data_IF_880572698185
#
_entry.id   IF_880572698185
#
_cell.length_a   1.000
_cell.length_b   1.000
_cell.length_c   1.000
_cell.angle_alpha   90.00
_cell.angle_beta   90.00
_cell.angle_gamma   90.00
#
_symmetry.space_group_name_H-M   'P 1'
#
loop_
_entity.id
_entity.type
_entity.pdbx_description
1 polymer ?
#
# COMPACT_ATOMS: atom_id res chain seq x y z
N UNK A 1 -14.69 -6.33 20.44
CA UNK A 1 -13.29 -6.13 19.84
C UNK A 1 -13.13 -5.98 18.65
N UNK A 2 -11.88 -5.23 18.25
CA UNK A 2 -11.34 -4.88 17.04
C UNK A 2 -10.38 -6.09 16.74
N UNK A 3 -10.92 -7.09 16.23
CA UNK A 3 -10.20 -8.14 15.46
C UNK A 3 -8.84 -8.08 14.63
N UNK A 4 -8.82 -6.94 14.17
CA UNK A 4 -7.78 -6.39 13.11
C UNK A 4 -7.08 -6.01 13.57
N UNK A 5 -7.05 -4.96 14.62
CA UNK A 5 -5.71 -4.50 16.12
C UNK A 5 -5.41 -5.59 16.29
N UNK A 6 -6.07 -6.60 17.14
CA UNK A 6 -5.75 -8.33 17.37
C UNK A 6 -4.73 -8.64 16.39
N UNK A 7 -4.76 -8.94 15.42
CA UNK A 7 -4.31 -9.56 14.25
C UNK A 7 -2.92 -9.12 14.32
N UNK A 8 -2.88 -7.32 14.00
CA UNK A 8 -1.28 -6.96 13.57
C UNK A 8 -0.01 -7.83 14.31
N UNK A 9 0.02 -7.83 15.53
CA UNK A 9 1.04 -9.03 15.90
C UNK A 9 1.13 -10.19 15.44
N UNK A 10 0.28 -10.21 14.94
CA UNK A 10 0.69 -12.19 14.35
C UNK A 10 0.96 -11.95 12.61
N UNK A 11 0.57 -10.73 11.85
CA UNK A 11 0.99 -10.34 10.83
C UNK A 11 2.07 -10.30 10.94
N UNK A 12 2.99 -10.02 11.44
CA UNK A 12 4.49 -9.78 11.76
C UNK A 12 5.49 -10.52 12.17
N UNK A 13 4.85 -11.54 13.02
CA UNK A 13 5.08 -12.73 13.22
C UNK A 13 5.48 -13.20 11.74
N UNK A 14 4.07 -13.71 10.88
CA UNK A 14 4.29 -14.49 10.23
C UNK A 14 5.00 -13.88 8.75
N UNK A 15 5.42 -12.35 8.67
CA UNK A 15 5.89 -11.93 7.87
C UNK A 15 7.70 -12.22 8.02
N UNK A 16 8.10 -12.35 9.57
CA UNK A 16 8.94 -12.27 9.99
C UNK A 16 9.57 -14.07 9.92
N UNK A 17 8.76 -14.94 10.33
CA UNK A 17 8.34 -16.48 9.04
C UNK A 17 8.59 -16.58 8.04
N UNK A 18 8.13 -15.48 6.88
CA UNK A 18 8.06 -16.06 5.58
C UNK A 18 9.52 -15.46 5.13
N UNK A 19 9.95 -14.40 5.75
CA UNK A 19 11.22 -13.89 5.21
C UNK A 19 12.22 -14.47 5.91
N UNK A 20 11.80 -15.16 6.90
CA UNK A 20 13.29 -16.37 7.00
C UNK A 20 13.27 -17.46 6.46
N UNK A 21 12.08 -18.19 5.70
CA UNK A 21 11.67 -19.07 4.95
C UNK A 21 12.24 -19.10 3.63
N UNK A 22 12.56 -17.43 3.29
CA UNK A 22 12.50 -17.20 1.73
C UNK A 22 14.65 -17.08 2.19
N UNK A 23 15.06 -16.87 3.42
CA UNK A 23 16.62 -17.07 3.15
C UNK A 23 16.82 -18.23 3.45
N UNK A 24 16.46 -19.21 3.74
CA UNK A 24 16.47 -20.56 4.16
C UNK A 24 16.38 -21.10 2.73
N UNK A 25 15.72 -20.88 1.88
CA UNK A 25 15.39 -21.62 0.89
C UNK A 25 16.32 -20.88 -0.48
N UNK A 26 16.91 -19.90 -0.05
CA UNK A 26 17.68 -19.26 -0.79
C UNK A 26 16.67 -18.41 -1.95
N UNK A 27 15.57 -18.15 -1.94
CA UNK A 27 14.63 -16.71 -2.47
C UNK A 27 15.07 -15.72 -2.18
N UNK A 28 14.52 -14.26 -2.92
CA UNK A 28 14.49 -13.43 -2.68
C UNK A 28 13.26 -12.56 -3.12
N UNK A 29 12.37 -13.02 -2.65
CA UNK A 29 11.03 -12.26 -2.43
C UNK A 29 10.94 -10.88 -1.40
N UNK A 30 11.91 -11.03 -0.85
CA UNK A 30 11.77 -9.57 -0.69
C UNK A 30 12.63 -8.49 -0.73
N UNK A 31 12.11 -6.46 -1.00
CA UNK A 31 13.27 -6.00 -0.78
C UNK A 31 12.87 -4.95 0.55
N UNK A 32 13.95 -4.47 1.18
CA UNK A 32 13.53 -3.36 2.11
C UNK A 32 12.95 -3.32 1.91
N UNK A 33 13.07 -1.92 0.81
CA UNK A 33 12.48 -0.40 0.33
C UNK A 33 10.74 -0.90 -0.10
N UNK A 34 10.79 -2.57 -1.15
CA UNK A 34 9.41 -2.30 -1.24
C UNK A 34 8.64 -2.72 0.02
N UNK A 35 8.91 -3.37 0.44
CA UNK A 35 8.54 -4.21 1.93
C UNK A 35 8.22 -2.95 2.93
N UNK A 36 9.01 -1.95 2.92
CA UNK A 36 8.73 -0.86 3.61
C UNK A 36 7.64 0.31 2.89
N UNK A 37 8.04 0.55 1.63
CA UNK A 37 6.79 0.97 1.06
C UNK A 37 5.43 0.65 1.12
N UNK A 38 5.00 -1.04 1.16
CA UNK A 38 4.15 -1.96 0.93
C UNK A 38 3.48 -1.84 2.60
N UNK A 39 4.22 -1.24 3.25
CA UNK A 39 3.57 -1.77 4.96
C UNK A 39 2.54 -0.28 5.25
N UNK A 40 3.87 0.99 4.57
CA UNK A 40 3.76 2.24 4.78
C UNK A 40 2.54 2.98 4.13
N UNK A 41 1.70 2.18 2.86
CA UNK A 41 0.43 2.44 2.38
C UNK A 41 -0.59 1.83 3.19
N UNK A 42 -0.20 0.77 3.55
CA UNK A 42 -0.90 -0.02 5.01
C UNK A 42 -1.49 1.04 5.83
N UNK A 43 -0.17 1.15 6.61
CA UNK A 43 -0.36 2.52 7.79
C UNK A 43 -1.09 3.50 7.53
N UNK A 44 -0.98 4.03 6.19
CA UNK A 44 -1.82 5.33 5.79
C UNK A 44 -3.52 4.78 5.66
N UNK A 45 -3.12 4.06 4.64
CA UNK A 45 -4.65 3.56 4.86
C UNK A 45 -5.87 2.91 6.35
N UNK A 46 -5.31 2.53 6.89
CA UNK A 46 -5.51 2.56 8.21
C UNK A 46 -6.13 3.65 9.03
N UNK A 47 -4.67 4.60 9.39
CA UNK A 47 -4.89 5.66 10.09
C UNK A 47 -5.70 6.78 9.02
N UNK A 48 -5.73 6.99 7.48
CA UNK A 48 -6.97 7.22 6.75
C UNK A 48 -8.15 6.80 7.62
N UNK A 49 -8.78 5.79 7.39
CA UNK A 49 -9.72 4.81 7.92
C UNK A 49 -10.14 5.45 9.02
N UNK A 50 -9.34 5.89 10.27
CA UNK A 50 -9.46 6.22 11.45
C UNK A 50 -10.74 7.80 10.95
N UNK A 51 -10.18 8.63 10.61
CA UNK A 51 -10.59 9.69 9.48
C UNK A 51 -12.23 9.72 9.05
N UNK A 52 -12.15 9.03 7.98
CA UNK A 52 -12.96 8.13 7.29
C UNK A 52 -13.89 7.18 7.48
N UNK A 53 -13.93 6.67 8.83
CA UNK A 53 -15.08 5.80 9.53
C UNK A 53 -16.25 5.65 9.24
N UNK A 54 -16.77 7.21 9.53
CA UNK A 54 -17.70 7.79 9.08
C UNK A 54 -18.69 7.12 7.98
N UNK A 55 -17.90 7.57 6.67
CA UNK A 55 -18.67 7.54 5.51
C UNK A 55 -19.13 6.28 5.36
N UNK A 56 -18.42 4.99 5.68
CA UNK A 56 -18.45 4.11 5.55
C UNK A 56 -19.97 3.31 5.96
N UNK A 57 -19.13 2.95 7.35
CA UNK A 57 -20.33 2.65 9.03
C UNK A 57 -21.01 3.42 8.73
N UNK A 58 -21.02 4.97 9.06
CA UNK A 58 -22.17 5.31 9.57
C UNK A 58 -23.76 5.43 7.98
N UNK A 59 -23.19 5.38 7.12
CA UNK A 59 -24.29 5.23 5.84
C UNK A 59 -24.77 3.94 5.97
N UNK A 60 -23.62 2.93 6.25
CA UNK A 60 -24.15 1.39 6.36
C UNK A 60 -25.29 1.63 7.41
N UNK A 61 -25.15 1.82 8.40
CA UNK A 61 -26.17 2.39 9.59
C UNK A 61 -27.43 2.90 9.40
N UNK A 62 -27.27 3.65 8.74
CA UNK A 62 -28.65 4.65 8.36
C UNK A 62 -29.26 3.85 7.32
N UNK A 63 -28.69 3.59 6.56
CA UNK A 63 -29.56 2.43 5.49
C UNK A 63 -29.94 1.01 6.14
N UNK A 64 -29.25 0.68 7.26
CA UNK A 64 -29.46 -0.60 8.14
C UNK A 64 -31.21 0.04 8.93
N UNK A 65 -31.06 1.07 9.47
CA UNK A 65 -32.30 1.56 9.95
C UNK A 65 -33.18 1.94 9.40
N UNK A 66 -32.87 2.79 8.29
CA UNK A 66 -34.27 3.61 7.39
C UNK A 66 -34.67 2.65 6.22
N UNK A 67 -33.79 1.97 6.22
CA UNK A 67 -34.34 1.16 4.59
C UNK A 67 -33.87 -0.46 4.73
N UNK A 68 -33.87 -0.94 5.32
CA UNK A 68 -33.76 -2.14 5.78
C UNK A 68 -35.12 -3.01 5.21
N UNK A 69 -35.43 -3.68 4.24
CA UNK A 69 -36.72 -4.65 3.61
C UNK A 69 -36.94 -6.18 5.28
N UNK A 70 -35.35 -6.51 5.89
CA UNK A 70 -35.67 -7.22 6.53
C UNK A 70 -35.54 -6.79 7.81
N UNK A 71 -35.29 -7.32 9.26
CA UNK A 71 -34.01 -7.03 10.22
C UNK A 71 -33.75 -8.99 10.52
N UNK A 72 -32.41 -9.66 10.02
CA UNK A 72 -32.33 -10.14 10.34
C UNK A 72 -31.81 -10.63 11.64
N UNK A 73 -32.18 -11.84 12.43
CA UNK A 73 -31.45 -11.87 14.14
C UNK A 73 -29.96 -12.20 13.91
N UNK A 74 -29.20 -11.34 14.71
CA UNK A 74 -27.65 -11.46 14.70
C UNK A 74 -27.11 -13.05 15.73
N UNK A 75 -28.41 -13.74 16.49
CA UNK A 75 -28.63 -14.66 17.50
C UNK A 75 -28.23 -15.76 16.60
N UNK A 76 -28.93 -15.82 15.54
CA UNK A 76 -29.48 -17.08 14.69
C UNK A 76 -27.93 -17.08 13.69
N UNK A 77 -27.31 -18.38 13.66
CA UNK A 77 -25.84 -18.62 13.05
C UNK A 77 -25.70 -18.97 11.49
N UNK A 78 -27.45 -18.95 11.10
CA UNK A 78 -27.15 -19.19 9.54
C UNK A 78 -26.84 -17.83 9.26
N UNK A 79 -28.04 -16.45 9.89
CA UNK A 79 -27.48 -15.34 9.28
C UNK A 79 -25.61 -14.31 8.89
N UNK A 80 -25.13 -15.54 10.12
CA UNK A 80 -23.53 -14.93 10.31
C UNK A 80 -23.02 -15.66 8.66
N UNK A 81 -23.26 -17.02 8.48
CA UNK A 81 -22.76 -17.40 7.47
C UNK A 81 -23.15 -17.04 5.49
N UNK A 82 -24.55 -16.60 6.15
CA UNK A 82 -25.24 -15.56 4.94
C UNK A 82 -24.38 -14.43 4.78
N UNK A 83 -24.33 -13.86 5.83
CA UNK A 83 -23.72 -12.35 5.50
C UNK A 83 -21.89 -13.03 5.09
N UNK A 84 -21.65 -14.00 5.75
CA UNK A 84 -20.32 -14.06 4.96
C UNK A 84 -20.07 -14.41 3.63
N UNK A 85 -20.96 -15.29 3.61
CA UNK A 85 -21.08 -15.34 1.96
C UNK A 85 -21.10 -14.10 0.96
N UNK A 86 -22.54 -13.58 1.18
CA UNK A 86 -22.98 -12.14 0.86
C UNK A 86 -21.62 -11.13 0.95
N UNK A 87 -21.38 -11.17 1.89
CA UNK A 87 -20.05 -9.77 2.41
C UNK A 87 -18.96 -10.30 0.57
N UNK A 88 -18.58 -11.70 0.77
CA UNK A 88 -17.54 -12.16 -0.18
C UNK A 88 -17.81 -11.60 -1.62
N UNK A 89 -19.49 -11.74 -1.88
CA UNK A 89 -20.09 -11.86 -3.16
C UNK A 89 -19.96 -10.01 -3.36
N UNK A 90 -20.55 -9.75 -2.62
CA UNK A 90 -19.88 -8.38 -2.68
C UNK A 90 -18.73 -7.64 -2.99
N UNK A 91 -17.62 -8.07 -1.79
CA UNK A 91 -16.12 -7.71 -2.51
C UNK A 91 -15.82 -8.60 -3.86
N UNK A 92 -16.48 -9.65 -3.97
CA UNK A 92 -16.33 -9.97 -5.76
C UNK A 92 -16.28 -8.51 -6.40
N UNK A 93 -17.85 -8.38 -6.79
CA UNK A 93 -17.88 -7.20 -7.73
C UNK A 93 -17.29 -5.73 -7.30
N UNK A 94 -16.70 -5.52 -6.20
CA UNK A 94 -16.00 -4.01 -6.22
C UNK A 94 -14.74 -4.35 -6.41
N UNK A 95 -13.97 -5.73 -6.03
CA UNK A 95 -12.77 -6.00 -6.65
C UNK A 95 -12.48 -6.26 -8.14
N UNK A 96 -13.59 -6.49 -8.78
CA UNK A 96 -13.67 -6.64 -10.64
C UNK A 96 -13.93 -5.45 -10.81
N UNK A 97 -14.82 -4.09 -10.51
CA UNK A 97 -14.99 -3.09 -11.07
C UNK A 97 -13.79 -2.20 -10.56
N UNK A 98 -13.02 -2.85 -9.36
CA UNK A 98 -11.69 -2.25 -8.96
C UNK A 98 -10.66 -2.25 -10.11
N UNK A 99 -10.75 -3.42 -10.97
CA UNK A 99 -9.60 -3.82 -11.77
C UNK A 99 -10.29 -3.53 -13.35
N UNK A 100 -11.53 -3.48 -13.61
CA UNK A 100 -12.48 -2.59 -15.23
C UNK A 100 -12.68 -1.81 -14.85
N UNK A 101 -12.41 -0.76 -13.91
CA UNK A 101 -12.95 0.95 -13.65
C UNK A 101 -11.88 1.86 -13.91
N UNK A 102 -11.49 2.85 -14.53
CA UNK A 102 -10.53 3.80 -14.14
C UNK A 102 -10.27 4.47 -12.79
N UNK A 103 -11.23 4.83 -12.32
CA UNK A 103 -11.35 5.39 -10.67
C UNK A 103 -11.36 4.36 -9.29
N UNK A 104 -11.90 3.32 -9.78
CA UNK A 104 -11.72 2.37 -8.77
C UNK A 104 -11.06 1.33 -8.77
N UNK A 105 -10.05 1.38 -10.13
CA UNK A 105 -8.36 1.54 -9.79
C UNK A 105 -7.65 1.86 -9.47
N UNK A 106 -8.05 3.27 -9.67
CA UNK A 106 -7.16 4.46 -9.20
C UNK A 106 -7.38 3.92 -7.54
N UNK A 107 -8.61 3.24 -6.91
CA UNK A 107 -8.56 3.75 -5.43
C UNK A 107 -7.67 1.49 -4.90
N UNK A 108 -7.70 1.19 -6.16
CA UNK A 108 -7.47 -0.59 -5.86
C UNK A 108 -5.73 -0.67 -6.33
N UNK A 109 -5.44 -0.07 -7.67
CA UNK A 109 -3.92 -0.19 -7.88
C UNK A 109 -3.23 -0.18 -7.05
N UNK A 110 -2.85 0.56 -5.53
CA UNK A 110 -2.39 0.93 -5.13
C UNK A 110 -2.03 -0.40 -4.34
N UNK A 111 -2.79 -1.73 -4.19
CA UNK A 111 -2.34 -2.97 -3.87
C UNK A 111 -2.02 -3.50 -4.82
N UNK A 112 -1.59 -3.42 -6.44
CA UNK A 112 -1.20 -4.43 -7.18
C UNK A 112 0.47 -3.80 -7.71
N UNK A 113 0.76 -2.59 -6.60
CA UNK A 113 1.60 -1.72 -7.44
C UNK A 113 3.01 -2.04 -7.00
N UNK A 114 3.34 -3.13 -6.05
CA UNK A 114 4.42 -3.75 -5.86
C UNK A 114 4.97 -4.81 -6.67
N UNK A 115 6.35 -5.19 -7.26
CA UNK A 115 6.88 -5.50 -8.34
C UNK A 115 7.77 -7.07 -7.27
N UNK A 116 7.57 -6.94 -5.76
CA UNK A 116 7.28 -7.98 -4.98
C UNK A 116 6.55 -9.14 -4.56
N UNK A 117 6.12 -10.15 -4.57
CA UNK A 117 5.05 -10.44 -3.92
C UNK A 117 5.40 -11.74 -2.53
N UNK A 118 5.01 -11.21 -1.60
CA UNK A 118 4.88 -11.81 -0.17
C UNK A 118 4.21 -11.39 0.95
N UNK A 119 4.14 -11.62 1.93
CA UNK A 119 2.64 -11.36 2.87
C UNK A 119 3.15 -10.14 3.33
N UNK A 120 4.05 -8.85 2.93
CA UNK A 120 3.87 -7.70 3.28
C UNK A 120 3.17 -6.64 1.79
N UNK A 121 2.86 -7.18 0.83
CA UNK A 121 2.12 -6.88 -0.25
C UNK A 121 0.16 -7.20 0.21
N UNK A 122 -0.12 -7.85 0.94
CA UNK A 122 -1.14 -7.71 1.54
C UNK A 122 -1.68 -6.98 2.40
N UNK A 123 -0.64 -6.24 3.04
CA UNK A 123 -0.74 -5.06 3.66
C UNK A 123 -0.48 -3.84 2.98
N UNK A 124 -0.41 -4.21 1.58
CA UNK A 124 -0.41 -2.86 1.20
C UNK A 124 -1.22 -2.20 0.45
N UNK A 125 -2.10 -1.46 1.31
CA UNK A 125 -3.59 -0.94 1.26
C UNK A 125 -3.72 0.63 0.48
N UNK A 126 -4.89 0.58 0.17
CA UNK A 126 -5.40 2.09 -0.60
C UNK A 126 -5.67 2.89 0.44
N UNK A 127 -5.57 3.95 0.77
CA UNK A 127 -6.34 5.03 1.33
C UNK A 127 -7.63 5.99 1.04
N UNK A 128 -7.87 5.29 -0.26
CA UNK A 128 -8.85 6.03 -1.07
C UNK A 128 -10.13 5.43 -1.52
N UNK A 129 -10.34 4.27 -0.97
CA UNK A 129 -11.40 3.09 -0.80
C UNK A 129 -12.68 3.55 -0.55
N UNK A 130 -12.57 4.50 0.47
CA UNK A 130 -14.29 5.26 1.27
C UNK A 130 -15.04 5.66 0.41
N UNK A 131 -14.29 6.53 -0.89
CA UNK A 131 -14.83 7.03 -2.06
C UNK A 131 -16.03 6.32 -2.27
N UNK A 132 -15.66 5.05 -2.66
CA UNK A 132 -16.75 4.78 -3.62
C UNK A 132 -17.39 3.25 -2.62
N UNK A 133 -16.37 1.95 -2.02
CA UNK A 133 -16.59 0.65 -1.86
C UNK A 133 -17.72 0.75 -0.64
N UNK A 134 -18.04 1.87 0.21
CA UNK A 134 -19.29 1.64 0.60
C UNK A 134 -20.96 1.29 0.02
N UNK A 135 -20.71 1.81 -1.49
CA UNK A 135 -21.90 1.77 -2.31
C UNK A 135 -22.29 -0.11 -2.22
N UNK A 136 -20.76 -0.78 -2.72
CA UNK A 136 -21.54 -2.25 -2.74
C UNK A 136 -21.75 -2.95 -1.99
N UNK A 137 -21.37 -2.39 -0.46
CA UNK A 137 -22.28 -2.90 1.01
C UNK A 137 -23.61 -2.38 1.23
N UNK A 138 -23.98 -1.60 0.54
CA UNK A 138 -25.78 -1.35 0.77
C UNK A 138 -26.58 -2.26 1.12
N UNK A 139 -26.69 -3.29 -0.28
CA UNK A 139 -27.65 -4.21 -0.57
C UNK A 139 -27.43 -5.18 0.45
N UNK A 140 -26.42 -5.47 1.77
CA UNK A 140 -26.58 -6.41 2.74
C UNK A 140 -27.42 -5.64 3.91
N UNK A 141 -26.69 -3.83 3.96
CA UNK A 141 -27.63 -3.09 4.77
C UNK A 141 -29.42 -3.57 4.40
N UNK A 142 -29.56 -3.72 3.18
CA UNK A 142 -31.31 -3.65 2.26
C UNK A 142 -31.53 -5.10 2.80
N UNK A 143 -31.06 -5.73 3.03
CA UNK A 143 -31.38 -7.22 3.04
C UNK A 143 -31.67 -7.52 4.75
N UNK A 144 -31.07 -6.27 5.65
CA UNK A 144 -30.91 -6.23 6.89
C UNK A 144 -30.13 -7.51 8.06
N UNK A 145 -28.98 -7.16 7.25
CA UNK A 145 -27.87 -7.56 7.84
C UNK A 145 -27.59 -6.80 8.72
N UNK A 146 -27.59 -7.33 10.37
CA UNK A 146 -26.95 -6.08 11.47
C UNK A 146 -25.49 -5.86 11.60
N UNK A 147 -25.33 -4.47 11.29
CA UNK A 147 -24.01 -3.68 11.62
C UNK A 147 -22.72 -4.24 12.51
N UNK A 148 -22.95 -5.05 13.71
CA UNK A 148 -22.17 -5.97 14.10
C UNK A 148 -22.23 -6.85 13.28
N UNK A 149 -22.91 -7.42 12.55
CA UNK A 149 -22.14 -9.25 12.05
C UNK A 149 -21.56 -8.39 10.78
N UNK A 150 -22.01 -7.25 10.29
CA UNK A 150 -21.38 -6.60 8.92
C UNK A 150 -20.08 -6.75 9.53
N UNK A 151 -19.48 -5.74 9.93
CA UNK A 151 -18.06 -5.10 10.61
C UNK A 151 -17.38 -6.65 10.90
N UNK A 152 -17.99 -7.41 11.73
CA UNK A 152 -17.65 -8.81 11.75
C UNK A 152 -16.90 -9.65 11.04
N UNK A 153 -17.62 -9.97 9.82
CA UNK A 153 -17.65 -10.69 8.62
C UNK A 153 -16.97 -10.16 7.41
N UNK A 154 -16.77 -8.63 7.66
CA UNK A 154 -15.68 -8.05 7.27
C UNK A 154 -14.20 -7.95 7.39
N UNK A 155 -14.15 -8.42 8.63
CA UNK A 155 -12.79 -8.45 9.01
C UNK A 155 -12.37 -9.62 9.22
N UNK A 156 -13.37 -10.69 9.25
CA UNK A 156 -13.11 -12.08 9.01
C UNK A 156 -12.45 -12.32 7.00
N UNK A 157 -13.35 -11.72 6.25
CA UNK A 157 -12.87 -11.99 5.05
C UNK A 157 -11.35 -10.94 4.97
N UNK A 158 -11.23 -10.06 5.45
CA UNK A 158 -9.88 -9.24 5.08
C UNK A 158 -8.88 -11.02 5.98
N UNK A 159 -9.01 -10.95 6.75
CA UNK A 159 -8.36 -11.54 7.63
C UNK A 159 -8.02 -12.97 6.43
N UNK A 160 -8.78 -13.38 6.37
CA UNK A 160 -8.20 -14.19 5.40
C UNK A 160 -7.63 -14.47 3.93
N UNK A 161 -7.84 -12.83 3.59
CA UNK A 161 -7.27 -12.55 2.60
C UNK A 161 -5.79 -12.12 2.32
N UNK A 162 -4.98 -12.28 3.78
CA UNK A 162 -3.92 -12.05 4.36
C UNK A 162 -2.84 -13.32 3.54
N UNK A 163 -3.56 -14.78 4.03
CA UNK A 163 -2.31 -15.75 3.64
C UNK A 163 -2.14 -16.20 2.10
N UNK A 164 -3.13 -15.56 1.59
CA UNK A 164 -2.94 -15.82 0.40
C UNK A 164 -1.87 -15.34 -0.39
N UNK A 165 -0.95 -13.87 0.39
CA UNK A 165 0.06 -13.38 -0.34
C UNK A 165 1.11 -14.33 -0.32
N UNK A 166 1.98 -15.10 -0.71
CA UNK A 166 2.78 -15.73 -0.85
C UNK A 166 3.28 -16.42 -1.84
N UNK A 167 4.71 -16.58 -2.39
CA UNK A 167 5.33 -17.63 -3.19
C UNK A 167 5.57 -18.73 -3.00
N UNK A 168 5.73 -19.25 -1.48
CA UNK A 168 5.68 -20.55 -1.05
C UNK A 168 4.91 -21.50 -0.94
N UNK A 169 3.85 -21.14 -0.95
CA UNK A 169 2.26 -22.44 -1.19
C UNK A 169 2.22 -22.34 -2.56
N UNK A 170 2.26 -24.11 -3.19
CA UNK A 170 2.14 -24.64 -4.57
C UNK A 170 0.66 -24.12 -4.58
N UNK A 171 0.20 -25.02 -5.69
CA UNK A 171 -1.49 -25.04 -5.57
C UNK A 171 -1.67 -25.93 -5.30
N UNK A 172 -2.47 -26.12 -4.54
CA UNK A 172 -3.53 -26.93 -3.51
C UNK A 172 -4.39 -27.93 -4.38
N UNK A 173 -4.25 -27.98 -5.41
CA UNK A 173 -5.32 -28.99 -6.28
C UNK A 173 -6.99 -28.81 -6.05
N UNK A 174 -7.67 -29.54 -4.83
CA UNK A 174 -9.10 -29.49 -4.79
C UNK A 174 -9.49 -27.95 -4.41
N UNK A 175 -8.59 -27.64 -3.31
CA UNK A 175 -8.56 -26.63 -2.35
C UNK A 175 -9.69 -25.10 -3.44
N UNK A 176 -8.35 -25.06 -4.05
CA UNK A 176 -8.91 -24.21 -5.36
C UNK A 176 -9.92 -24.33 -6.37
N UNK A 177 -10.82 -25.37 -6.25
CA UNK A 177 -11.95 -25.16 -6.23
C UNK A 177 -13.14 -24.05 -5.75
N UNK A 178 -12.81 -23.94 -4.57
CA UNK A 178 -14.38 -23.40 -3.87
C UNK A 178 -13.46 -22.64 -3.28
N UNK A 179 -11.93 -22.14 -2.95
CA UNK A 179 -10.89 -21.22 -2.12
C UNK A 179 -10.14 -20.94 -2.23
N UNK A 180 -9.98 -19.25 -2.75
CA UNK A 180 -8.93 -18.35 -3.23
C UNK A 180 -7.57 -19.18 -2.20
N UNK A 181 -6.49 -19.89 -3.54
CA UNK A 181 -5.49 -20.04 -2.80
C UNK A 181 -4.42 -18.80 -3.14
N UNK A 182 -2.95 -19.01 -2.63
CA UNK A 182 -1.72 -18.73 -3.24
C UNK A 182 -1.77 -18.78 -4.54
N UNK A 183 -1.50 -19.74 -5.62
CA UNK A 183 -1.76 -19.73 -6.64
C UNK A 183 -2.58 -19.20 -6.96
N UNK A 184 -4.25 -18.94 -6.85
CA UNK A 184 -5.06 -18.08 -7.72
C UNK A 184 -4.66 -16.60 -7.65
N UNK A 185 -4.40 -16.17 -6.49
CA UNK A 185 -4.19 -14.99 -5.64
C UNK A 185 -2.43 -14.25 -6.94
N UNK A 186 -1.43 -14.68 -6.96
CA UNK A 186 -0.43 -14.78 -7.52
C UNK A 186 -1.12 -14.36 -9.05
N UNK A 187 -1.91 -14.92 -9.90
CA UNK A 187 -2.18 -15.32 -11.52
C UNK A 187 -3.40 -13.39 -10.84
N UNK A 188 -3.97 -13.31 -9.73
CA UNK A 188 -4.51 -12.05 -9.93
C UNK A 188 -3.59 -11.07 -9.63
N UNK A 189 -2.31 -11.06 -9.39
CA UNK A 189 -1.16 -10.03 -9.06
C UNK A 189 -0.42 -9.87 -10.53
N UNK A 190 -0.57 -10.50 -11.28
CA UNK A 190 0.37 -10.49 -12.43
C UNK A 190 -0.17 -9.12 -13.43
N UNK A 191 0.67 -8.93 -14.22
CA UNK A 191 0.49 -7.42 -15.05
C UNK A 191 0.50 -8.39 -16.42
N UNK A 192 0.76 -10.47 -16.49
CA UNK A 192 1.32 -10.98 -17.58
C UNK A 192 -0.06 -10.69 -18.42
N UNK A 193 -0.32 -10.38 -19.95
CA UNK A 193 -1.48 -10.48 -20.89
C UNK A 193 -2.40 -11.16 -20.52
N UNK A 194 -1.18 -12.80 -19.91
CA UNK A 194 -2.68 -13.59 -20.21
C UNK A 194 -3.36 -13.86 -18.66
N UNK A 195 -3.31 -13.12 -17.65
CA UNK A 195 -3.31 -12.93 -16.26
C UNK A 195 -4.03 -11.55 -15.63
N UNK A 196 -3.85 -10.72 -17.01
CA UNK A 196 -4.94 -9.74 -16.54
C UNK A 196 -6.36 -10.05 -16.41
N UNK A 197 -7.09 -8.90 -15.83
CA UNK A 197 -8.25 -8.91 -15.18
C UNK A 197 -9.30 -10.68 -14.99
N UNK A 198 -8.37 -11.37 -13.95
CA UNK A 198 -8.66 -12.42 -13.70
C UNK A 198 -8.26 -12.70 -12.37
N UNK A 199 -9.56 -13.70 -11.53
CA UNK A 199 -9.22 -14.06 -10.09
C UNK A 199 -10.14 -13.02 -9.15
N UNK A 200 -11.24 -12.60 -9.11
CA UNK A 200 -11.43 -11.09 -8.40
C UNK A 200 -11.97 -11.77 -6.95
N UNK A 201 -12.03 -13.15 -6.66
CA UNK A 201 -13.00 -13.88 -5.89
C UNK A 201 -11.57 -13.34 -4.32
N UNK A 202 -12.28 -12.71 -3.11
CA UNK A 202 -11.62 -12.68 -1.46
C UNK A 202 -11.10 -13.93 -1.12
N UNK A 203 -12.10 -14.92 -0.92
CA UNK A 203 -12.33 -16.18 -0.16
C UNK A 203 -12.67 -17.11 -1.23
N UNK A 204 -14.07 -16.78 -1.84
CA UNK A 204 -14.08 -17.85 -2.53
C UNK A 204 -13.80 -17.40 -4.07
N UNK A 205 -13.14 -18.83 -4.69
CA UNK A 205 -12.96 -18.87 -6.33
C UNK A 205 -14.14 -19.01 -7.01
N UNK A 206 -15.46 -19.65 -6.15
CA UNK A 206 -16.75 -19.52 -7.38
C UNK A 206 -16.82 -18.94 -7.85
N UNK A 207 -17.07 -17.51 -7.41
CA UNK A 207 -17.25 -16.32 -7.96
C UNK A 207 -16.77 -16.42 -9.40
N UNK A 208 -15.43 -16.47 -9.36
CA UNK A 208 -14.99 -16.71 -10.75
C UNK A 208 -15.13 -17.18 -11.66
N UNK A 209 -15.63 -18.31 -11.06
CA UNK A 209 -15.97 -19.62 -12.16
C UNK A 209 -17.09 -18.91 -12.69
N UNK A 210 -18.03 -18.99 -11.63
CA UNK A 210 -19.55 -18.44 -12.26
C UNK A 210 -19.54 -17.43 -13.30
N UNK A 211 -18.81 -16.04 -12.96
CA UNK A 211 -18.90 -15.02 -13.68
C UNK A 211 -18.08 -15.11 -15.23
N UNK A 212 -17.35 -16.11 -15.02
CA UNK A 212 -16.03 -16.35 -16.02
C UNK A 212 -15.05 -15.73 -16.22
N UNK A 213 -14.19 -15.45 -14.73
CA UNK A 213 -13.08 -14.49 -14.82
C UNK A 213 -11.95 -15.44 -14.24
N UNK A 214 -12.06 -16.59 -13.65
CA UNK A 214 -11.07 -17.74 -13.44
C UNK A 214 -10.28 -18.04 -14.47
N UNK A 215 -8.62 -17.87 -13.85
CA UNK A 215 -7.55 -18.38 -14.55
C UNK A 215 -6.59 -19.32 -13.66
N UNK A 216 -5.89 -20.24 -14.21
CA UNK A 216 -5.20 -21.24 -13.39
C UNK A 216 -3.72 -20.50 -13.73
N UNK A 217 -2.91 -20.82 -12.71
CA UNK A 217 -1.91 -20.43 -12.97
C UNK A 217 -0.93 -21.56 -13.79
N UNK A 218 -0.10 -21.00 -15.41
CA UNK A 218 0.31 -21.99 -15.49
C UNK A 218 1.76 -21.89 -15.75
N UNK A 219 2.15 -23.07 -15.00
CA UNK A 219 3.94 -23.52 -14.86
C UNK A 219 4.92 -22.82 -15.61
N UNK A 220 4.11 -22.82 -17.13
CA UNK A 220 4.67 -22.34 -17.93
C UNK A 220 4.69 -21.03 -18.47
N UNK A 221 4.32 -20.05 -17.85
CA UNK A 221 4.61 -18.80 -17.88
C UNK A 221 4.63 -17.74 -16.21
N UNK A 222 5.93 -17.57 -16.14
CA UNK A 222 6.13 -17.01 -14.83
C UNK A 222 4.94 -16.03 -14.34
N UNK A 223 4.74 -15.90 -13.65
CA UNK A 223 4.38 -14.43 -12.96
C UNK A 223 5.54 -13.39 -12.89
N UNK A 224 5.02 -12.35 -13.69
CA UNK A 224 5.18 -11.09 -12.97
C UNK A 224 4.72 -9.75 -12.26
N UNK A 225 4.94 -9.85 -11.96
CA UNK A 225 4.16 -9.28 -10.40
C UNK A 225 4.39 -7.29 -10.88
N UNK A 226 3.63 -6.22 -10.44
CA UNK A 226 3.19 -4.78 -10.54
C UNK A 226 2.05 -4.58 -11.17
N UNK A 227 2.03 -3.46 -11.89
CA UNK A 227 1.31 -2.95 -12.72
C UNK A 227 1.57 -2.67 -14.35
N UNK A 228 0.90 -2.51 -15.01
CA UNK A 228 1.52 -2.18 -16.47
C UNK A 228 1.81 -0.55 -16.70
N UNK A 229 1.74 -0.07 -15.70
CA UNK A 229 2.51 1.34 -15.76
C UNK A 229 2.78 1.74 -14.51
N UNK A 230 4.24 1.26 -14.22
CA UNK A 230 4.76 1.15 -13.04
C UNK A 230 4.66 1.97 -11.80
N UNK A 231 4.76 2.00 -10.27
CA UNK A 231 4.82 3.65 -9.51
C UNK A 231 5.93 4.26 -9.92
N UNK A 232 7.16 3.22 -10.14
CA UNK A 232 8.59 3.80 -9.82
C UNK A 232 8.77 4.55 -8.93
N UNK A 233 8.93 4.31 -7.62
CA UNK A 233 8.97 4.95 -6.67
C UNK A 233 8.82 4.40 -5.14
N UNK A 234 9.73 4.82 -4.08
CA UNK A 234 8.95 4.14 -2.88
C UNK A 234 8.34 5.59 -1.78
N UNK A 235 7.29 6.54 -2.55
CA UNK A 235 6.85 7.47 -1.63
C UNK A 235 5.53 7.07 -2.02
N UNK A 236 4.96 6.62 -0.12
CA UNK A 236 3.40 5.97 -0.18
C UNK A 236 2.46 6.76 -0.81
N UNK A 237 2.67 8.05 -0.27
CA UNK A 237 1.87 8.70 -0.72
C UNK A 237 1.26 9.25 -2.38
N UNK A 238 2.90 9.01 -3.06
CA UNK A 238 2.60 9.53 -4.37
C UNK A 238 1.73 7.41 -5.00
N UNK A 239 2.33 6.59 -4.42
CA UNK A 239 1.66 5.45 -4.67
C UNK A 239 -0.22 5.58 -4.64
N UNK A 240 -0.37 6.33 -3.55
CA UNK A 240 -2.16 6.60 -3.78
C UNK A 240 -2.36 7.59 -4.95
N UNK A 241 -1.87 8.52 -5.49
CA UNK A 241 -2.21 9.75 -6.26
C UNK A 241 -1.53 9.28 -7.81
N UNK A 242 -1.06 8.80 -7.88
CA UNK A 242 -0.11 8.43 -9.07
C UNK A 242 -1.30 8.29 -10.51
N UNK A 243 -2.54 7.48 -9.86
CA UNK A 243 -3.22 6.84 -11.23
C UNK A 243 -4.01 8.23 -11.02
N UNK A 244 -4.72 8.56 -10.06
CA UNK A 244 -5.36 9.84 -9.91
C UNK A 244 -4.94 11.04 -11.16
N UNK A 245 -4.07 11.23 -10.41
CA UNK A 245 -2.90 11.96 -11.30
C UNK A 245 -2.86 11.91 -12.39
N UNK A 246 -2.64 10.77 -13.15
CA UNK A 246 -2.48 10.03 -14.60
C UNK A 246 -4.16 10.71 -15.30
N UNK A 247 -5.20 10.08 -14.75
CA UNK A 247 -6.62 10.56 -15.19
C UNK A 247 -6.38 11.90 -15.20
N UNK A 248 -6.06 12.75 -14.28
CA UNK A 248 -6.48 14.23 -14.34
C UNK A 248 -5.94 14.69 -15.71
N UNK A 249 -4.45 14.33 -15.80
CA UNK A 249 -3.60 14.77 -16.88
C UNK A 249 -4.12 14.46 -18.29
N UNK A 250 -4.53 13.31 -18.33
CA UNK A 250 -5.42 12.86 -19.53
C UNK A 250 -6.98 13.95 -19.66
N UNK A 251 -7.70 13.69 -18.66
CA UNK A 251 -9.04 14.66 -18.49
C UNK A 251 -8.45 16.45 -19.14
N UNK A 252 -7.60 16.52 -18.35
CA UNK A 252 -7.10 17.96 -19.28
C UNK A 252 -6.95 18.22 -20.12
N UNK A 253 -5.89 16.98 -20.79
CA UNK A 253 -5.48 17.66 -22.42
C UNK A 253 -6.57 16.84 -23.28
N UNK A 254 -7.55 16.14 -23.25
CA UNK A 254 -8.56 15.96 -24.21
C UNK A 254 -9.45 17.30 -24.40
N UNK A 255 -9.67 16.96 -25.86
CA UNK A 255 -10.11 18.11 -27.14
C UNK A 255 -11.88 18.36 -26.23
N UNK A 256 -12.37 16.96 -26.36
CA UNK A 256 -13.77 17.29 -25.63
C UNK A 256 -14.23 17.23 -24.15
N UNK A 257 -15.22 17.87 -23.80
CA UNK A 257 -15.41 18.18 -22.17
C UNK A 257 -16.46 16.61 -21.77
N UNK A 258 -16.84 15.88 -23.06
CA UNK A 258 -17.69 14.63 -22.30
C UNK A 258 -16.09 13.49 -21.84
N UNK A 259 -15.24 13.61 -22.86
CA UNK A 259 -13.68 12.82 -22.78
C UNK A 259 -13.62 12.62 -21.44
N UNK A 260 -13.55 14.13 -20.78
CA UNK A 260 -12.63 15.16 -19.18
C UNK A 260 -13.58 14.40 -18.37
N UNK A 261 -15.35 14.17 -18.65
CA UNK A 261 -16.06 13.80 -17.70
C UNK A 261 -16.01 12.25 -17.41
N UNK A 262 -15.97 11.53 -18.56
CA UNK A 262 -15.92 10.25 -18.48
C UNK A 262 -14.95 9.24 -18.11
N UNK A 263 -13.58 9.87 -18.43
CA UNK A 263 -12.89 8.95 -18.51
C UNK A 263 -12.41 8.10 -17.16
N UNK A 264 -13.26 8.56 -15.93
CA UNK A 264 -13.24 8.32 -14.40
C UNK A 264 -13.97 7.10 -14.28
N UNK A 265 -14.71 6.95 -15.06
CA UNK A 265 -15.95 5.63 -15.43
C UNK A 265 -16.02 4.82 -16.65
N UNK A 266 -14.79 4.91 -17.79
CA UNK A 266 -14.66 4.48 -18.74
C UNK A 266 -13.60 2.48 -18.23
N UNK A 267 -13.87 2.17 -18.94
CA UNK A 267 -12.83 1.02 -18.65
C UNK A 267 -11.10 1.24 -18.36
N UNK A 268 -10.47 0.64 -17.17
CA UNK A 268 -9.29 0.85 -17.09
C UNK A 268 -8.18 0.58 -18.02
N UNK A 269 -7.67 1.72 -18.30
CA UNK A 269 -6.50 1.71 -19.45
C UNK A 269 -7.50 2.36 -21.03
N UNK A 270 -8.41 2.73 -20.70
CA UNK A 270 -9.08 3.69 -21.72
C UNK A 270 -8.71 5.05 -21.48
N UNK A 271 -8.33 5.75 -22.70
CA UNK A 271 -7.64 6.89 -22.88
C UNK A 271 -8.42 7.89 -23.88
N UNK A 272 -8.97 9.28 -23.85
CA UNK A 272 -9.39 9.86 -25.07
C UNK A 272 -8.22 9.81 -26.13
N UNK A 273 -8.75 9.53 -27.38
CA UNK A 273 -8.22 9.21 -28.54
C UNK A 273 -7.45 10.41 -29.08
N UNK A 274 -7.68 11.49 -29.30
CA UNK A 274 -6.92 12.56 -29.33
C UNK A 274 -5.62 12.56 -28.03
N UNK A 275 -5.72 12.34 -26.98
CA UNK A 275 -5.07 12.25 -25.97
C UNK A 275 -3.89 10.87 -26.31
N UNK A 276 -4.61 9.65 -26.35
CA UNK A 276 -3.67 8.62 -27.03
C UNK A 276 -2.91 8.74 -28.01
N UNK A 277 -3.32 9.49 -29.23
CA UNK A 277 -2.58 10.15 -30.45
C UNK A 277 -1.27 10.74 -30.32
N UNK A 278 -1.88 11.85 -29.29
CA UNK A 278 -0.82 12.96 -29.19
C UNK A 278 0.16 12.72 -28.17
N UNK A 279 0.09 11.56 -26.74
CA UNK A 279 0.48 11.40 -25.78
C UNK A 279 0.57 9.88 -25.53
N UNK A 280 1.59 9.16 -26.86
CA UNK A 280 0.91 7.65 -26.56
C UNK A 280 1.78 7.18 -24.87
N UNK A 281 1.58 6.25 -24.84
CA UNK A 281 1.86 5.33 -22.99
C UNK A 281 2.36 4.11 -23.63
N UNK A 282 3.68 3.62 -23.58
CA UNK A 282 4.35 2.25 -24.38
C UNK A 282 4.02 1.66 -23.33
N UNK A 283 3.48 0.15 -23.57
CA UNK A 283 3.56 -1.08 -22.43
C UNK A 283 4.92 -1.16 -22.58
N UNK A 284 5.18 -1.92 -21.23
CA UNK A 284 6.82 -2.40 -20.89
C UNK A 284 6.62 -4.10 -21.51
N UNK A 285 7.45 -4.33 -22.44
CA UNK A 285 8.07 -5.08 -22.73
C UNK A 285 8.33 -6.10 -20.77
N UNK A 286 7.78 -7.22 -21.37
CA UNK A 286 7.44 -7.94 -20.19
C UNK A 286 9.08 -9.01 -19.81
N UNK A 287 9.34 -9.44 -21.16
CA UNK A 287 10.92 -9.99 -21.24
C UNK A 287 11.69 -9.12 -21.17
N UNK A 288 11.82 -7.89 -20.72
CA UNK A 288 12.37 -6.79 -20.52
C UNK A 288 12.77 -6.05 -18.79
N UNK A 289 11.58 -6.76 -18.48
CA UNK A 289 11.17 -6.21 -17.24
C UNK A 289 11.74 -6.08 -16.38
N UNK A 290 12.67 -5.19 -15.30
CA UNK A 290 13.28 -4.89 -14.09
C UNK A 290 12.69 -4.26 -13.08
N UNK A 291 12.80 -4.94 -11.81
CA UNK A 291 11.91 -4.12 -10.67
C UNK A 291 12.73 -2.62 -10.58
N UNK A 292 11.79 -1.95 -10.25
CA UNK A 292 12.37 -0.90 -9.45
C UNK A 292 12.99 -0.96 -8.53
N UNK A 293 14.33 -0.56 -8.47
CA UNK A 293 15.70 -0.96 -7.28
C UNK A 293 16.12 0.16 -7.52
N UNK A 294 16.15 0.73 -5.95
CA UNK A 294 17.52 1.91 -5.88
C UNK A 294 18.68 1.31 -4.79
N UNK A 295 20.27 1.06 -5.06
CA UNK A 295 20.73 0.72 -4.42
C UNK A 295 20.85 2.02 -3.10
N UNK A 296 21.38 1.12 -1.69
CA UNK A 296 21.46 1.65 -0.88
C UNK A 296 22.40 1.16 0.18
N UNK A 297 23.15 2.09 0.94
CA UNK A 297 23.73 1.55 1.74
C UNK A 297 23.06 0.68 3.20
N UNK A 298 23.86 -0.28 3.70
CA UNK A 298 22.99 -1.30 4.93
C UNK A 298 22.70 -0.14 5.63
N UNK A 299 23.82 1.00 6.25
CA UNK A 299 23.24 1.24 7.21
C UNK A 299 22.22 2.55 7.10
N UNK A 300 21.79 3.32 5.86
CA UNK A 300 20.99 3.61 5.50
C UNK A 300 19.82 3.07 5.48
N UNK A 301 19.92 1.83 5.04
CA UNK A 301 18.54 0.89 4.93
C UNK A 301 18.14 0.64 6.37
N UNK A 302 19.03 0.30 7.48
CA UNK A 302 19.26 -0.16 9.09
C UNK A 302 18.13 1.64 9.45
N UNK A 303 19.02 2.61 9.29
CA UNK A 303 18.04 3.78 9.49
C UNK A 303 16.66 3.92 9.36
N UNK A 304 16.61 3.60 7.66
CA UNK A 304 14.77 3.83 7.63
C UNK A 304 13.86 3.02 8.20
N UNK A 305 14.64 1.75 8.38
CA UNK A 305 13.91 0.30 9.06
C UNK A 305 13.33 1.05 10.27
N UNK A 306 14.50 1.46 11.00
CA UNK A 306 14.43 1.56 12.56
C UNK A 306 13.05 2.95 12.47
N UNK A 307 13.48 3.75 11.73
CA UNK A 307 12.25 5.10 11.33
C UNK A 307 11.28 4.60 11.37
N UNK A 308 10.65 3.68 10.52
CA UNK A 308 9.76 3.02 10.05
C UNK A 308 9.19 1.99 11.27
N UNK A 309 9.46 1.45 12.26
CA UNK A 309 8.94 1.41 14.01
C UNK A 309 8.26 1.92 14.18
N UNK A 310 9.05 2.90 14.74
CA UNK A 310 8.02 4.57 15.23
C UNK A 310 6.86 4.67 14.66
N UNK A 311 6.56 4.95 13.11
CA UNK A 311 5.68 5.53 12.26
C UNK A 311 4.74 3.91 12.52
N UNK A 312 4.84 2.49 12.58
CA UNK A 312 3.62 1.21 13.22
C UNK A 312 3.68 1.63 14.43
N UNK A 313 4.42 2.02 15.05
CA UNK A 313 4.07 2.12 16.62
C UNK A 313 2.66 3.41 16.76
N UNK A 314 2.84 4.42 15.91
CA UNK A 314 2.23 5.37 16.17
C UNK A 314 0.85 4.82 15.84
N UNK A 315 0.82 4.30 14.50
CA UNK A 315 -0.49 3.77 13.71
C UNK A 315 -0.72 2.94 14.25
N UNK A 316 -0.54 2.10 15.23
CA UNK A 316 -0.76 1.30 16.32
C UNK A 316 -1.59 2.34 17.76
N UNK A 317 -0.76 2.95 18.32
CA UNK A 317 -1.73 3.93 19.16
C UNK A 317 -2.46 4.75 18.74
N UNK A 318 -2.75 5.65 17.55
CA UNK A 318 -4.23 6.10 16.69
C UNK A 318 -5.00 5.13 16.93
N UNK A 319 -4.91 4.00 16.54
CA UNK A 319 -6.11 3.02 16.08
C UNK A 319 -6.42 2.98 17.87
N UNK A 320 -5.57 2.41 19.13
CA UNK A 320 -6.16 2.83 20.37
C UNK A 320 -6.90 3.89 21.02
N UNK A 321 -6.18 4.98 20.43
CA UNK A 321 -6.54 5.75 21.02
C UNK A 321 -7.99 6.80 19.80
N UNK A 322 -8.12 6.17 19.22
CA UNK A 322 -9.45 7.05 17.84
C UNK A 322 -10.68 7.73 18.89
N UNK A 323 -11.45 6.58 19.65
CA UNK A 323 -12.28 6.58 19.83
C UNK A 323 -12.59 7.41 21.11
N UNK A 324 -11.45 8.36 21.63
CA UNK A 324 -11.08 8.39 22.82
C UNK A 324 -10.88 10.31 23.16
N UNK A 325 -10.18 10.71 21.77
CA UNK A 325 -9.56 11.69 21.23
C UNK A 325 -10.49 12.76 20.36
N UNK A 326 -10.35 13.90 20.02
CA UNK A 326 -10.80 14.46 19.07
C UNK A 326 -10.64 14.37 18.07
N UNK A 327 -11.10 14.70 16.90
CA UNK A 327 -10.35 14.32 15.46
C UNK A 327 -9.20 15.21 14.91
N UNK A 328 -9.52 16.25 15.59
CA UNK A 328 -8.34 17.19 15.38
C UNK A 328 -6.63 16.83 15.46
N UNK A 329 -7.16 16.08 16.74
CA UNK A 329 -5.78 15.29 17.30
C UNK A 329 -5.53 13.93 16.14
N UNK A 330 -6.58 13.45 15.74
CA UNK A 330 -6.29 12.35 15.07
C UNK A 330 -5.28 12.98 13.36
N UNK A 331 -6.03 14.04 13.09
CA UNK A 331 -5.54 14.62 11.83
C UNK A 331 -4.33 15.63 12.51
N UNK A 332 -3.43 15.34 13.58
CA UNK A 332 -2.29 15.73 13.64
C UNK A 332 -1.65 14.48 13.60
N UNK A 333 -1.76 13.34 14.55
CA UNK A 333 -1.55 12.07 14.30
C UNK A 333 -1.42 11.55 12.69
N UNK A 334 -2.19 11.91 11.81
CA UNK A 334 -2.09 11.18 10.60
C UNK A 334 -0.99 12.48 9.37
N UNK A 335 -0.99 13.63 9.74
CA UNK A 335 -0.55 14.55 9.31
C UNK A 335 1.33 13.76 9.76
N UNK A 336 1.62 13.44 10.66
CA UNK A 336 2.75 13.45 11.32
C UNK A 336 3.28 11.60 10.76
N UNK A 337 2.05 11.25 10.60
CA UNK A 337 2.09 9.43 9.95
C UNK A 337 2.66 9.66 8.36
N UNK A 338 1.90 10.42 7.53
CA UNK A 338 1.93 10.91 6.20
C UNK A 338 3.44 11.60 5.86
N UNK A 339 3.64 12.67 6.37
CA UNK A 339 4.76 12.99 6.56
C UNK A 339 5.88 12.22 6.22
N UNK A 340 5.99 11.67 7.82
CA UNK A 340 7.12 10.59 7.82
C UNK A 340 7.39 9.60 7.19
N UNK A 341 6.16 8.74 6.61
CA UNK A 341 6.36 8.22 5.88
C UNK A 341 6.88 8.80 4.33
N UNK A 342 6.52 9.40 3.97
CA UNK A 342 6.99 10.52 2.98
C UNK A 342 8.18 10.60 2.50
N UNK A 343 9.15 10.94 3.66
CA UNK A 343 10.33 11.08 4.41
C UNK A 343 11.18 9.80 3.77
N UNK A 344 10.63 8.81 4.63
CA UNK A 344 11.01 7.15 4.40
C UNK A 344 10.88 7.00 3.03
N UNK A 345 10.28 7.25 1.89
CA UNK A 345 10.03 7.03 0.67
C UNK A 345 11.19 7.58 0.12
N UNK A 346 11.25 8.59 0.71
CA UNK A 346 12.38 9.63 -0.08
C UNK A 346 14.13 9.56 0.15
N UNK A 347 13.95 8.68 1.26
CA UNK A 347 15.47 8.59 1.66
C UNK A 347 15.68 7.27 0.97
N UNK A 348 14.56 6.05 1.03
CA UNK A 348 14.57 4.94 -0.04
C UNK A 348 15.32 5.57 -1.46
N UNK A 349 14.27 6.37 -2.21
CA UNK A 349 14.63 6.59 -3.78
C UNK A 349 15.99 7.13 -3.59
N UNK A 350 17.12 7.68 -2.59
CA UNK A 350 18.53 8.31 -2.28
C UNK A 350 18.01 9.40 -2.94
N UNK A 351 16.79 10.31 -2.99
CA UNK A 351 16.71 11.83 -3.55
C UNK A 351 18.08 12.91 -2.83
N UNK A 352 18.57 13.34 -3.64
CA UNK A 352 19.35 14.37 -3.42
C UNK A 352 18.97 15.49 -1.68
N UNK A 353 17.47 15.65 -1.75
CA UNK A 353 17.07 16.52 -0.74
C UNK A 353 16.26 15.78 0.57
N UNK A 354 16.39 14.38 0.59
CA UNK A 354 16.24 13.28 1.51
C UNK A 354 16.45 13.84 2.76
N UNK A 355 18.20 14.10 2.95
CA UNK A 355 18.61 14.86 4.03
C UNK A 355 18.27 15.88 5.06
N UNK A 356 17.69 16.87 3.70
CA UNK A 356 17.16 17.67 4.40
C UNK A 356 16.02 17.99 5.20
N UNK A 357 15.04 16.77 4.06
CA UNK A 357 13.77 16.41 4.42
C UNK A 357 13.77 15.78 6.00
N UNK A 358 14.56 14.85 6.07
CA UNK A 358 15.00 14.22 7.55
C UNK A 358 15.21 15.38 8.40
N UNK A 359 15.89 15.85 8.25
CA UNK A 359 15.87 16.94 9.61
C UNK A 359 14.77 17.80 9.92
N UNK A 360 13.98 18.19 8.74
CA UNK A 360 12.82 18.73 8.81
C UNK A 360 11.66 18.18 9.96
N UNK A 361 11.58 16.66 9.16
CA UNK A 361 11.01 15.76 10.22
C UNK A 361 11.38 15.68 11.29
N UNK A 362 12.44 15.35 12.17
CA UNK A 362 13.07 16.31 13.22
C UNK A 362 12.75 16.99 13.82
N UNK A 363 13.26 17.93 13.21
CA UNK A 363 12.42 19.51 14.12
C UNK A 363 10.90 19.77 14.35
N UNK A 364 9.93 18.85 13.37
CA UNK A 364 8.51 18.86 13.45
C UNK A 364 8.02 18.00 14.46
N UNK A 365 9.16 17.31 15.14
CA UNK A 365 8.32 16.14 16.06
C UNK A 365 7.96 16.92 17.90
N UNK A 366 9.17 18.29 17.56
CA UNK A 366 8.87 18.92 18.64
C UNK A 366 7.37 19.98 18.77
N UNK A 367 6.55 20.47 17.97
CA UNK A 367 5.84 21.60 17.46
C UNK A 367 4.62 20.49 17.72
N UNK A 368 4.76 19.32 16.72
CA UNK A 368 4.27 18.17 16.76
C UNK A 368 4.00 17.47 18.69
N UNK A 369 4.52 17.49 19.16
CA UNK A 369 4.60 17.01 20.88
C UNK A 369 3.51 17.40 21.66
N UNK A 370 3.80 18.93 21.49
CA UNK A 370 2.76 20.18 22.09
C UNK A 370 2.11 19.91 21.53
N UNK A 371 1.67 20.21 20.35
CA UNK A 371 0.06 20.11 20.02
C UNK A 371 -0.61 19.08 20.55
N UNK A 372 0.07 17.53 20.43
CA UNK A 372 -0.28 16.29 20.75
C UNK A 372 -0.38 16.26 21.97
N UNK A 373 -0.15 17.31 23.10
CA UNK A 373 -0.39 17.81 24.47
C UNK A 373 -1.58 18.78 24.38
N UNK A 374 -1.53 19.28 23.51
CA UNK A 374 -3.03 20.59 23.57
C UNK A 374 -4.07 19.83 23.02
N UNK A 375 -3.88 18.72 22.39
CA UNK A 375 -5.22 18.15 21.66
C UNK A 375 -5.78 17.28 22.25
N UNK A 376 -5.20 16.56 23.54
CA UNK A 376 -5.51 15.45 24.45
C UNK A 376 -5.23 13.97 23.52
N UNK A 377 -3.81 14.04 22.65
CA UNK A 377 -3.58 13.11 21.83
C UNK A 377 -2.35 12.48 22.89
N UNK A 378 -1.46 13.28 23.72
CA UNK A 378 -0.47 12.74 24.33
C UNK A 378 -0.37 13.10 25.62
N UNK A 379 -0.14 12.57 26.80
CA UNK A 379 0.25 13.15 27.96
C UNK A 379 2.24 13.69 27.90
N UNK A 380 1.72 15.09 27.77
CA UNK A 380 2.90 15.49 27.55
C UNK A 380 3.70 16.16 29.20
N UNK A 381 4.47 15.61 29.54
CA UNK A 381 5.36 15.84 30.68
C UNK A 381 6.81 15.65 30.92
N UNK A 382 7.94 15.65 31.81
CA UNK A 382 9.22 16.29 31.32
C UNK A 382 9.99 14.94 30.83
N UNK A 383 9.67 13.48 30.71
CA UNK A 383 9.87 12.51 30.72
C UNK A 383 9.63 12.06 28.85
N UNK A 384 8.87 12.57 28.46
CA UNK A 384 8.23 12.62 27.00
C UNK A 384 9.31 13.40 26.36
N UNK A 385 9.42 14.70 26.45
CA UNK A 385 10.26 15.57 25.82
C UNK A 385 11.67 15.19 26.18
N UNK A 386 12.10 14.17 27.37
CA UNK A 386 13.11 13.62 27.31
C UNK A 386 13.68 12.84 26.60
N UNK A 387 12.44 12.19 26.14
CA UNK A 387 12.39 10.94 25.12
C UNK A 387 12.01 11.16 23.91
N UNK A 388 12.04 12.14 23.25
CA UNK A 388 12.02 13.16 21.95
C UNK A 388 13.17 13.79 21.90
N UNK A 389 13.53 14.32 22.47
CA UNK A 389 15.60 14.82 22.74
C UNK A 389 16.64 13.47 22.35
N UNK A 390 16.23 12.32 23.10
CA UNK A 390 17.04 11.39 23.18
C UNK A 390 16.71 10.46 21.60
N UNK A 391 15.59 10.38 21.23
CA UNK A 391 14.63 9.66 20.26
C UNK A 391 16.06 10.81 18.81
N UNK A 392 15.39 12.34 19.03
CA UNK A 392 15.98 13.04 18.13
C UNK A 392 17.86 13.12 18.04
N UNK A 393 18.48 12.78 19.04
CA UNK A 393 19.81 12.73 18.48
C UNK A 393 20.28 11.60 18.56
N UNK A 394 19.74 10.65 18.88
CA UNK A 394 19.94 8.76 18.09
C UNK A 394 19.61 8.78 17.06
N UNK A 395 18.67 9.93 16.44
CA UNK A 395 18.42 9.78 14.78
C UNK A 395 19.41 10.48 14.07
N UNK A 396 19.47 11.91 14.50
CA UNK A 396 20.87 12.86 14.14
C UNK A 396 22.50 12.10 13.79
N UNK A 397 22.40 11.08 15.12
CA UNK A 397 23.93 10.34 15.10
C UNK A 397 23.49 9.15 13.55
N UNK A 398 22.53 8.75 13.72
CA UNK A 398 22.43 7.49 12.47
C UNK A 398 22.49 7.89 10.74
N UNK A 399 22.12 9.28 11.00
CA UNK A 399 22.01 9.58 9.50
C UNK A 399 22.86 9.93 9.35
N UNK A 400 24.03 10.59 10.48
CA UNK A 400 25.55 10.90 10.37
C UNK A 400 25.96 9.82 10.04
N UNK A 401 26.29 8.87 10.72
CA UNK A 401 26.74 7.65 10.65
C UNK A 401 26.87 7.00 9.00
N UNK A 402 25.24 7.59 8.57
CA UNK A 402 25.16 6.44 6.88
C UNK A 402 25.69 7.04 6.02
N UNK A 403 25.36 8.27 6.31
CA UNK A 403 26.14 9.84 5.49
C UNK A 403 27.47 9.20 5.23
N UNK A 404 28.28 8.87 6.48
CA UNK A 404 29.87 8.81 6.35
C UNK A 404 30.00 7.59 5.71
N UNK A 405 29.45 6.72 6.06
CA UNK A 405 29.92 5.78 5.58
C UNK A 405 29.86 5.60 3.54
N UNK A 406 28.29 6.42 3.34
CA UNK A 406 27.78 6.32 1.91
C UNK A 406 29.32 7.19 1.42
N UNK A 407 29.83 8.40 1.82
CA UNK A 407 30.63 9.05 1.57
C UNK A 407 32.40 8.65 1.62
N UNK A 408 32.50 7.53 2.41
CA UNK A 408 33.47 6.44 2.04
C UNK A 408 33.61 5.63 0.79
N UNK A 409 32.31 4.80 0.63
CA UNK A 409 31.81 3.79 -0.54
C UNK A 409 32.30 4.19 -1.73
N UNK A 410 31.87 5.87 -1.62
CA UNK A 410 31.84 6.22 -2.86
C UNK A 410 33.79 6.75 -3.31
N UNK A 411 34.13 7.30 -2.05
CA UNK A 411 35.47 7.55 -2.47
C UNK A 411 36.37 6.29 -2.64
N UNK A 412 35.93 5.25 -2.19
CA UNK A 412 36.47 4.05 -2.21
C UNK A 412 36.45 3.31 -4.16
N UNK A 413 35.34 3.36 -4.33
CA UNK A 413 34.90 3.31 -6.19
C UNK A 413 35.65 4.46 -6.74
N UNK A 414 36.23 5.23 -6.41
CA UNK A 414 36.62 6.33 -7.14
C UNK A 414 38.14 6.13 -7.58
N UNK A 415 38.82 5.14 -8.61
CA UNK A 415 40.41 4.97 -8.41
C UNK A 415 41.24 6.46 -8.34
N UNK A 416 41.64 6.10 -7.16
CA UNK A 416 43.19 7.79 -7.59
C UNK A 416 43.34 7.50 -9.17
N UNK A 417 43.57 8.44 -9.60
CA UNK A 417 43.54 8.56 -10.98
C UNK A 417 45.25 9.19 -11.01
N UNK A 418 46.30 8.88 -10.67
CA UNK A 418 47.55 9.55 -11.00
C UNK A 418 47.77 9.17 -12.12
N UNK A 419 47.53 9.95 -12.91
CA UNK A 419 48.03 10.73 -14.35
C UNK A 419 46.98 11.66 -15.68
N UNK A 420 46.43 12.51 -14.96
CA UNK A 420 45.95 13.90 -15.36
C UNK A 420 47.48 15.10 -15.14
N UNK A 421 47.98 14.82 -14.26
CA UNK A 421 48.98 15.79 -14.29
C UNK A 421 50.36 15.58 -15.22
N UNK A 422 50.39 14.68 -16.24
CA UNK A 422 51.44 14.23 -17.11
C UNK A 422 50.81 14.43 -18.31
N UNK A 423 50.24 14.97 -18.77
CA UNK A 423 49.44 15.73 -20.96
C UNK A 423 49.36 16.90 -20.63
N UNK A 424 49.37 17.94 -19.20
CA UNK A 424 49.47 19.26 -19.17
C UNK A 424 50.75 19.73 -19.33
N UNK A 425 52.24 19.01 -19.28
CA UNK A 425 53.19 19.59 -19.93
C UNK A 425 53.36 19.56 -20.68
N UNK A 426 52.92 18.47 -21.70
CA UNK A 426 53.05 18.35 -23.01
C UNK A 426 53.15 19.24 -24.11
N UNK A 427 51.89 20.40 -23.93
CA UNK A 427 51.39 21.36 -24.78
C UNK A 427 51.66 22.48 -24.93
N UNK A 428 52.76 23.11 -23.94
CA UNK A 428 53.91 24.12 -23.99
C UNK A 428 54.57 24.07 -24.79
N UNK A 429 55.30 22.78 -25.45
CA UNK A 429 56.82 23.00 -26.18
C UNK A 429 55.99 22.77 -27.92
N UNK A 430 55.42 23.56 -28.29
CA UNK A 430 56.47 23.46 -29.91
C UNK A 430 55.68 25.39 -30.48
N UNK A 431 56.31 25.87 -31.00
CA UNK A 431 56.68 27.39 -31.25
C UNK A 431 55.29 28.45 -31.98
#
# INVERSE_FOLDING_TARGET
>A
MDLILLAVPFFFVLIAVELLADRVRGQRNFTLADSINSLSTGALSTSTGLLTKGVGLVTYALAFEHMALLRLPPQAWWVWLLAFVLYDFCYYWLHRLGHERNVLWAAHSVHHQSEEYNLTTALRQTSSGFIFSWLFYLPLALLGVPPLVFITVASLNLLYQFWVHTRHIPKLGWFEWVLITPSNHRVHHAQNPAYLDRNYGGVFILWDRLFGTFKEEDPAEPVVFGVTTPLASWNPLWANLQFYAQLWHDARRADSLWDKLRIWFMPTGWRPADVAARYPQAKQDLALFRKFEVALGRAQQAYVAAQFVGYVALGSYLMEVAERVPTAALVLGWAQMAFGLFVLGALLENRPWAMRLELVRLLANAPALYLAGALGLAVVVPPTWLFLVAYSLLSLWGLGFARRLALRAQRAETPAQPQQAAQRQQATEHP
#
